data_IF_125570099505
#
_entry.id   IF_125570099505
#
_cell.length_a   1.000
_cell.length_b   1.000
_cell.length_c   1.000
_cell.angle_alpha   90.00
_cell.angle_beta   90.00
_cell.angle_gamma   90.00
#
_symmetry.space_group_name_H-M   'P 1'
#
loop_
_entity.id
_entity.type
_entity.pdbx_description
1 polymer ?
#
# COMPACT_ATOMS: atom_id res chain seq x y z
N UNK A 1 1.44 -19.01 -14.74
CA UNK A 1 2.69 -18.53 -14.63
C UNK A 1 2.33 -17.08 -13.65
N UNK A 2 2.97 -17.40 -12.37
CA UNK A 2 3.03 -16.12 -12.00
C UNK A 2 3.80 -15.21 -11.94
N UNK A 3 3.54 -13.83 -11.86
CA UNK A 3 3.98 -12.75 -11.69
C UNK A 3 5.35 -12.67 -11.21
N UNK A 4 5.35 -13.04 -9.97
CA UNK A 4 6.10 -13.26 -8.64
C UNK A 4 7.32 -13.93 -9.41
N UNK A 5 7.07 -15.02 -10.60
CA UNK A 5 8.20 -16.04 -11.28
C UNK A 5 9.12 -15.32 -12.30
N UNK A 6 8.46 -14.15 -12.47
CA UNK A 6 8.90 -13.22 -13.61
C UNK A 6 9.48 -11.81 -12.97
N UNK A 7 9.73 -11.82 -11.56
CA UNK A 7 10.65 -10.90 -10.84
C UNK A 7 9.59 -9.95 -10.12
N UNK A 8 8.32 -9.59 -10.70
CA UNK A 8 7.14 -8.69 -10.82
C UNK A 8 6.53 -8.93 -9.33
N UNK A 9 7.25 -8.29 -8.34
CA UNK A 9 6.78 -8.00 -7.21
C UNK A 9 5.44 -7.34 -7.23
N UNK A 10 3.99 -8.07 -6.39
CA UNK A 10 2.84 -7.22 -6.21
C UNK A 10 2.59 -7.38 -4.22
N UNK A 11 2.30 -5.73 -4.73
CA UNK A 11 1.88 -5.20 -3.11
C UNK A 11 -0.05 -5.11 -3.03
N UNK A 12 -0.41 -4.84 -2.29
CA UNK A 12 -1.66 -4.52 -1.65
C UNK A 12 -1.70 -3.10 -1.21
N UNK A 13 -2.02 -2.27 -1.79
CA UNK A 13 -2.13 -0.48 -0.96
C UNK A 13 -3.67 -0.72 -0.75
N UNK A 14 -3.10 0.13 0.60
CA UNK A 14 -4.29 0.44 1.70
C UNK A 14 -4.21 1.30 2.04
N UNK A 15 -5.17 1.96 2.85
CA UNK A 15 -5.05 3.19 3.53
C UNK A 15 -4.66 2.63 5.25
N UNK A 16 -4.09 3.45 5.96
CA UNK A 16 -3.59 3.16 7.09
C UNK A 16 -5.00 3.01 8.20
N UNK A 17 -6.06 3.33 8.20
CA UNK A 17 -7.09 2.64 8.59
C UNK A 17 -7.12 1.41 8.35
N UNK A 18 -7.54 0.57 7.29
CA UNK A 18 -7.49 -0.85 7.51
C UNK A 18 -6.66 -1.62 7.40
N UNK A 19 -5.33 -1.03 8.34
CA UNK A 19 -3.83 -2.17 8.52
C UNK A 19 -4.14 -3.18 9.73
N UNK A 20 -5.59 -2.75 10.68
CA UNK A 20 -5.65 -4.02 11.56
C UNK A 20 -6.42 -4.93 10.86
N UNK A 21 -7.46 -4.76 9.93
CA UNK A 21 -8.11 -5.82 9.25
C UNK A 21 -7.29 -6.77 7.95
N UNK A 22 -6.56 -6.02 7.55
CA UNK A 22 -5.56 -6.94 6.86
C UNK A 22 -4.92 -7.52 7.27
N UNK A 23 -4.04 -7.53 9.01
CA UNK A 23 -3.34 -8.34 9.65
C UNK A 23 -4.13 -9.10 10.04
N UNK A 24 -5.36 -9.15 10.20
CA UNK A 24 -6.72 -9.99 11.14
C UNK A 24 -7.02 -11.11 10.06
N UNK A 25 -6.91 -10.41 8.71
CA UNK A 25 -6.95 -11.52 7.59
C UNK A 25 -5.81 -12.24 7.17
N UNK A 26 -4.83 -11.63 7.02
CA UNK A 26 -3.52 -12.69 6.68
C UNK A 26 -3.50 -13.63 7.67
N UNK A 27 -3.37 -13.05 8.87
CA UNK A 27 -3.22 -14.14 9.83
C UNK A 27 -4.15 -15.23 9.69
N UNK A 28 -5.54 -15.08 9.49
CA UNK A 28 -6.80 -16.14 9.54
C UNK A 28 -6.13 -17.07 8.08
N UNK A 29 -5.81 -16.90 7.31
CA UNK A 29 -5.09 -17.02 5.98
C UNK A 29 -3.75 -17.31 5.75
N UNK A 30 -3.39 -17.60 6.91
CA UNK A 30 -1.83 -17.67 6.77
C UNK A 30 -0.68 -17.41 6.02
N UNK A 31 -1.26 -16.18 5.32
CA UNK A 31 -1.13 -15.25 4.03
C UNK A 31 0.56 -14.33 4.77
N UNK A 32 1.30 -13.66 3.92
CA UNK A 32 2.06 -12.72 4.49
C UNK A 32 2.23 -11.33 3.55
N UNK A 33 0.79 -10.68 2.85
CA UNK A 33 1.21 -9.53 1.89
C UNK A 33 2.27 -8.88 2.05
N UNK A 34 2.48 -8.02 0.73
CA UNK A 34 3.37 -7.31 0.72
C UNK A 34 2.44 -6.06 0.55
N UNK A 35 2.81 -4.76 2.00
CA UNK A 35 1.79 -4.08 1.87
C UNK A 35 2.22 -2.86 1.64
N UNK A 36 1.61 -1.56 0.72
CA UNK A 36 1.57 -0.53 0.50
C UNK A 36 0.71 0.33 1.57
N UNK A 37 1.22 0.69 2.42
CA UNK A 37 0.41 1.64 3.64
C UNK A 37 0.29 3.31 3.13
N UNK A 38 -0.50 3.74 2.82
CA UNK A 38 -0.87 5.04 2.47
C UNK A 38 -2.08 5.72 4.00
N UNK A 39 -1.71 7.25 3.94
CA UNK A 39 -2.46 8.35 4.86
C UNK A 39 -3.93 8.01 4.52
N UNK A 40 -4.99 7.69 5.27
CA UNK A 40 -6.35 8.10 5.00
C UNK A 40 -6.81 9.34 4.90
N UNK A 41 -7.54 9.41 3.50
CA UNK A 41 -8.38 10.56 3.48
C UNK A 41 -9.45 10.98 4.51
N UNK A 42 -9.45 11.95 5.05
CA UNK A 42 -10.55 12.62 5.80
C UNK A 42 -11.11 14.12 5.32
N UNK A 43 -12.45 13.38 4.68
CA UNK A 43 -13.18 14.34 3.46
C UNK A 43 -12.48 14.34 2.19
N UNK A 44 -12.84 15.33 1.56
CA UNK A 44 -12.72 16.19 0.09
C UNK A 44 -10.94 16.34 0.36
N UNK A 45 -10.35 16.03 -0.84
CA UNK A 45 -8.95 16.42 -0.85
C UNK A 45 -8.95 18.09 -2.01
N UNK A 46 -8.46 18.73 -1.83
CA UNK A 46 -8.20 20.00 -2.48
C UNK A 46 -7.11 19.36 -3.33
N UNK A 47 -6.62 20.50 -4.39
CA UNK A 47 -5.69 19.95 -5.18
C UNK A 47 -4.49 19.66 -4.97
N UNK A 48 -3.91 21.04 -3.98
CA UNK A 48 -2.89 20.82 -3.31
C UNK A 48 -2.68 19.58 -2.51
N UNK A 49 -3.72 19.54 -1.27
CA UNK A 49 -3.44 18.21 -0.56
C UNK A 49 -3.82 16.71 -1.58
N UNK A 50 -4.40 16.83 -2.48
CA UNK A 50 -4.21 15.67 -3.58
C UNK A 50 -3.00 15.47 -4.52
N UNK A 51 -2.01 16.80 -4.76
CA UNK A 51 -0.86 16.53 -5.04
C UNK A 51 0.37 15.93 -4.09
N UNK A 52 0.38 16.50 -3.05
CA UNK A 52 1.22 16.31 -1.84
C UNK A 52 0.73 14.72 -1.80
N UNK A 53 -0.52 14.56 -1.60
CA UNK A 53 -0.62 13.02 -1.48
C UNK A 53 -0.15 11.40 -2.12
N UNK A 54 -0.62 11.70 -3.41
CA UNK A 54 0.34 11.22 -4.93
C UNK A 54 2.18 11.35 -4.30
N UNK A 55 2.37 12.72 -4.31
CA UNK A 55 4.24 12.81 -3.93
C UNK A 55 4.20 11.65 -2.84
N UNK A 56 3.83 11.92 -1.55
CA UNK A 56 3.70 10.85 -0.61
C UNK A 56 3.47 9.34 -0.92
N UNK A 57 2.54 8.88 -1.45
CA UNK A 57 2.39 7.84 -1.67
C UNK A 57 3.32 6.36 -3.02
N UNK A 58 3.86 7.63 -3.85
CA UNK A 58 4.83 7.62 -4.50
C UNK A 58 6.44 7.31 -4.20
N UNK A 59 6.71 8.03 -3.45
CA UNK A 59 7.84 7.96 -2.32
C UNK A 59 8.06 6.90 -1.52
N UNK A 60 6.73 6.48 -0.78
CA UNK A 60 6.64 5.47 0.15
C UNK A 60 6.85 4.03 -0.98
N UNK A 61 5.62 4.23 -2.12
CA UNK A 61 6.50 3.09 -3.42
C UNK A 61 7.95 2.97 -3.46
N UNK A 62 8.21 3.59 -3.69
CA UNK A 62 9.80 3.95 -4.53
C UNK A 62 10.54 3.29 -3.16
N UNK A 63 10.43 3.91 -2.29
CA UNK A 63 11.35 2.75 -1.02
C UNK A 63 11.01 1.24 -0.87
N UNK A 64 9.61 0.92 -1.24
CA UNK A 64 9.85 -0.43 -0.35
C UNK A 64 9.87 -1.40 -2.08
N UNK A 65 10.39 -1.03 -3.12
CA UNK A 65 11.31 -1.47 -4.32
C UNK A 65 12.32 -1.37 -4.42
N UNK A 66 13.03 -0.35 -4.01
CA UNK A 66 14.69 -0.08 -3.59
C UNK A 66 15.28 -1.10 -2.47
N UNK A 67 14.80 -1.84 -1.51
CA UNK A 67 15.01 -2.28 -0.28
C UNK A 67 14.99 -3.69 -0.45
#
# INVERSE_FOLDING_TARGET
MDLEDRGVETYIVITETFLPLVRAQAKARNADPKLLIVKHPVGGLNEAELAERIKTAFSELKRSVDA
#
